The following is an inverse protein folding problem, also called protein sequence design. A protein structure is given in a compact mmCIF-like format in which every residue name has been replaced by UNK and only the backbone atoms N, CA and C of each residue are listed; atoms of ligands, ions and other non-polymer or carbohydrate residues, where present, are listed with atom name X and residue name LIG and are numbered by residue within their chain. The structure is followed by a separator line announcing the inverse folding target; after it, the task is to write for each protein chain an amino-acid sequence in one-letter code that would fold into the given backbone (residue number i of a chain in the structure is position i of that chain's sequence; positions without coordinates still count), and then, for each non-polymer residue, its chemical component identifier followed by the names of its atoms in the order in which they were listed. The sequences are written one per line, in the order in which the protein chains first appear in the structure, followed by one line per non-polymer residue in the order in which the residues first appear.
data_IF_381889729638
#
_entry.id   IF_381889729638
#
_cell.length_a   1.000
_cell.length_b   1.000
_cell.length_c   1.000
_cell.angle_alpha   90.00
_cell.angle_beta   90.00
_cell.angle_gamma   90.00
#
_symmetry.space_group_name_H-M   'P 1'
#
loop_
_entity.id
_entity.type
_entity.pdbx_description
1 polymer ?
#
# COMPACT_ATOMS: atom_id res chain seq x y z
N UNK A 1 -8.14 -11.32 -19.22
CA UNK A 1 -7.49 -9.95 -17.94
C UNK A 1 -7.70 -10.41 -16.68
N UNK A 2 -7.36 -10.77 -15.80
CA UNK A 2 -7.34 -11.02 -14.71
C UNK A 2 -7.50 -9.88 -13.61
N UNK A 3 -8.62 -9.81 -12.98
CA UNK A 3 -9.10 -8.93 -11.98
C UNK A 3 -8.22 -9.25 -11.18
N UNK A 4 -7.80 -8.24 -10.37
CA UNK A 4 -6.93 -8.77 -8.78
C UNK A 4 -8.24 -8.95 -8.39
N UNK A 5 -8.03 -10.07 -7.26
CA UNK A 5 -9.72 -10.65 -6.55
C UNK A 5 -8.79 -10.95 -5.26
N UNK A 6 -9.01 -9.64 -4.15
CA UNK A 6 -8.15 -10.47 -2.80
C UNK A 6 -8.77 -10.99 -2.12
N UNK A 7 -7.66 -11.88 -1.71
CA UNK A 7 -8.18 -13.38 -1.22
C UNK A 7 -8.58 -12.61 0.46
N UNK A 8 -9.54 -13.75 1.00
CA UNK A 8 -10.32 -13.03 2.43
C UNK A 8 -9.10 -13.61 3.50
N UNK A 9 -9.11 -12.67 4.26
CA UNK A 9 -8.28 -12.17 5.57
C UNK A 9 -8.82 -12.31 6.53
N UNK A 10 -8.28 -13.17 7.70
CA UNK A 10 -8.46 -13.64 9.02
C UNK A 10 -8.05 -12.82 10.34
N UNK A 11 -6.25 -12.50 10.39
CA UNK A 11 -5.90 -12.20 11.35
C UNK A 11 -4.66 -11.34 10.91
N UNK A 12 -4.38 -9.93 11.17
CA UNK A 12 -3.26 -9.74 11.04
C UNK A 12 -2.22 -10.22 12.17
N UNK A 13 -0.89 -10.99 12.09
CA UNK A 13 0.04 -10.75 13.18
C UNK A 13 1.15 -9.91 12.84
N UNK A 14 0.89 -9.10 14.76
CA UNK A 14 2.35 -8.65 14.93
C UNK A 14 3.05 -9.54 14.98
N UNK A 15 4.69 -9.30 14.46
CA UNK A 15 5.73 -9.93 15.10
C UNK A 15 7.19 -9.70 15.39
N UNK A 16 6.45 -9.13 16.34
CA UNK A 16 7.83 -8.76 17.33
C UNK A 16 9.32 -8.94 16.80
N UNK A 17 10.14 -7.84 16.18
CA UNK A 17 11.73 -8.01 15.45
C UNK A 17 12.61 -8.31 16.69
N UNK A 18 12.58 -9.54 17.51
CA UNK A 18 13.09 -10.71 17.84
C UNK A 18 14.41 -11.42 17.56
N UNK A 19 14.82 -10.93 16.04
CA UNK A 19 15.82 -11.41 14.86
C UNK A 19 16.08 -9.91 14.82
N UNK A 20 18.02 -9.73 14.50
CA UNK A 20 18.49 -9.34 13.88
C UNK A 20 18.11 -8.86 12.07
N UNK A 21 17.11 -8.91 11.74
CA UNK A 21 16.77 -8.78 10.32
C UNK A 21 16.77 -7.16 9.97
N UNK A 22 17.22 -7.19 8.39
CA UNK A 22 17.48 -5.27 8.56
C UNK A 22 15.88 -5.01 8.48
N UNK A 23 15.59 -4.01 9.29
CA UNK A 23 14.34 -3.06 8.92
C UNK A 23 14.18 -2.14 7.68
N UNK A 24 14.56 -3.21 6.78
CA UNK A 24 14.12 -2.62 5.23
C UNK A 24 13.14 -3.27 4.66
N UNK A 25 12.05 -3.05 3.69
CA UNK A 25 11.58 -3.82 2.92
C UNK A 25 12.14 -5.21 2.35
N UNK A 26 13.19 -5.69 1.61
CA UNK A 26 13.38 -6.86 1.64
C UNK A 26 13.58 -7.59 2.88
N UNK A 27 14.10 -6.91 3.88
CA UNK A 27 14.56 -8.16 5.18
C UNK A 27 12.79 -8.98 5.29
N UNK A 28 11.72 -7.95 5.51
CA UNK A 28 10.64 -8.57 5.62
C UNK A 28 9.85 -9.40 4.19
N UNK A 29 10.27 -8.75 3.41
CA UNK A 29 9.73 -10.08 2.45
C UNK A 29 10.51 -11.46 2.56
N UNK A 30 11.81 -11.25 2.91
CA UNK A 30 12.50 -12.96 3.27
C UNK A 30 11.92 -13.57 4.24
N UNK A 31 11.27 -12.85 5.57
CA UNK A 31 11.23 -13.21 6.63
C UNK A 31 9.22 -13.75 6.65
N UNK A 32 8.81 -13.05 6.06
CA UNK A 32 7.64 -13.52 6.08
C UNK A 32 7.68 -14.48 4.80
N UNK A 33 8.21 -14.57 3.92
CA UNK A 33 8.50 -15.87 2.73
C UNK A 33 8.88 -16.83 3.55
N UNK A 34 9.55 -16.80 4.72
CA UNK A 34 10.50 -17.84 5.41
C UNK A 34 9.42 -18.30 6.34
N UNK A 35 8.21 -17.99 6.89
CA UNK A 35 7.54 -18.28 7.42
C UNK A 35 6.20 -18.51 6.77
N UNK A 36 5.71 -18.95 5.96
CA UNK A 36 5.01 -18.48 4.98
C UNK A 36 3.78 -17.88 5.28
N UNK A 37 4.22 -16.78 5.65
CA UNK A 37 3.05 -15.30 5.94
C UNK A 37 2.64 -14.56 4.91
N UNK A 38 1.57 -14.32 4.70
CA UNK A 38 1.67 -12.85 3.99
C UNK A 38 1.42 -11.64 4.45
N UNK A 39 2.17 -11.24 3.14
CA UNK A 39 2.42 -9.24 3.58
C UNK A 39 1.26 -8.67 3.51
N UNK A 40 1.04 -7.60 4.04
CA UNK A 40 -0.11 -6.22 3.84
C UNK A 40 0.07 -5.80 2.40
N UNK A 41 -0.50 -5.78 1.22
CA UNK A 41 -0.75 -5.18 0.13
C UNK A 41 -1.60 -3.96 0.43
N UNK A 42 -1.39 -2.55 -0.47
CA UNK A 42 -2.30 -1.34 0.01
C UNK A 42 -3.74 -2.07 -0.76
N UNK A 43 -4.17 -3.23 -1.23
CA UNK A 43 -5.84 -4.00 -1.88
C UNK A 43 -6.28 -4.15 -0.39
N UNK A 44 -4.92 -5.04 0.28
CA UNK A 44 -5.91 -5.51 1.34
C UNK A 44 -6.48 -4.63 2.22
N UNK A 45 -6.15 -3.33 2.19
CA UNK A 45 -6.93 -2.32 2.73
C UNK A 45 -8.54 -2.38 2.64
N UNK A 46 -8.30 -2.50 1.36
CA UNK A 46 -10.11 -1.84 0.45
C UNK A 46 -10.65 -3.35 1.48
N UNK A 47 -10.15 -4.58 1.13
CA UNK A 47 -10.30 -5.29 1.56
C UNK A 47 -11.45 -5.84 2.58
N UNK A 48 -10.25 -5.11 3.81
CA UNK A 48 -10.80 -5.45 5.26
C UNK A 48 -11.69 -4.53 5.22
N UNK A 49 -12.08 -3.26 5.02
CA UNK A 49 -13.33 -1.90 5.20
C UNK A 49 -14.86 -3.07 4.44
N UNK A 50 -14.44 -4.00 3.28
CA UNK A 50 -15.79 -4.38 2.94
C UNK A 50 -16.15 -6.07 3.65
N UNK A 51 -15.17 -6.55 4.49
CA UNK A 51 -15.43 -7.91 4.68
C UNK A 51 -16.21 -8.24 5.87
N UNK A 52 -17.07 -7.09 6.44
CA UNK A 52 -17.77 -6.84 7.69
C UNK A 52 -17.16 -7.41 9.15
N UNK A 53 -16.05 -7.97 8.79
CA UNK A 53 -15.40 -8.40 10.37
C UNK A 53 -14.62 -7.43 10.81
N UNK A 54 -15.11 -7.13 11.72
CA UNK A 54 -14.50 -5.29 12.55
C UNK A 54 -13.33 -5.84 13.48
N UNK A 55 -13.04 -7.01 13.28
CA UNK A 55 -11.74 -7.67 13.91
C UNK A 55 -10.47 -7.20 13.29
N UNK A 56 -10.81 -7.70 11.86
CA UNK A 56 -9.32 -7.67 10.88
C UNK A 56 -9.33 -6.11 10.54
N UNK A 57 -10.40 -5.57 10.63
CA UNK A 57 -10.32 -4.06 10.89
C UNK A 57 -9.70 -3.86 11.85
N UNK A 58 -10.04 -3.79 13.07
CA UNK A 58 -9.60 -2.91 14.52
C UNK A 58 -8.05 -3.27 14.79
N UNK A 59 -7.54 -4.71 13.80
CA UNK A 59 -6.66 -5.04 14.28
C UNK A 59 -5.46 -4.50 13.26
N UNK A 60 -5.83 -4.15 12.04
CA UNK A 60 -5.13 -3.22 11.00
C UNK A 60 -4.81 -1.52 11.69
N UNK A 61 -5.53 -1.31 12.54
CA UNK A 61 -6.05 0.13 12.80
C UNK A 61 -4.43 0.11 14.01
N UNK A 62 -4.81 -0.60 14.61
CA UNK A 62 -3.77 -0.65 15.67
C UNK A 62 -2.46 -1.08 15.46
N UNK A 63 -2.38 -1.39 14.49
CA UNK A 63 -0.78 -1.56 13.96
C UNK A 63 -0.32 -0.22 13.14
N UNK A 64 -1.32 0.50 12.54
CA UNK A 64 -0.81 1.43 11.97
C UNK A 64 -0.59 2.88 12.50
N UNK A 65 -1.05 2.23 13.91
CA UNK A 65 0.12 3.74 14.75
C UNK A 65 1.61 3.70 14.48
N UNK A 66 2.22 2.81 14.13
CA UNK A 66 3.24 2.73 14.16
C UNK A 66 4.14 2.86 12.77
N UNK A 67 3.33 3.03 11.67
CA UNK A 67 3.65 3.20 10.36
C UNK A 67 3.92 1.91 9.46
N UNK A 68 3.38 1.79 8.53
CA UNK A 68 3.09 0.35 7.28
C UNK A 68 3.80 0.47 6.26
N UNK A 69 4.84 -0.15 5.96
CA UNK A 69 5.62 -0.52 4.71
C UNK A 69 4.74 -1.65 4.06
N UNK A 70 3.83 -1.36 2.96
CA UNK A 70 2.98 -2.43 2.13
C UNK A 70 4.10 -3.17 1.53
N UNK A 71 3.71 -4.56 1.41
CA UNK A 71 4.20 -5.06 -0.27
C UNK A 71 3.49 -4.71 -1.83
N UNK A 72 3.15 -3.33 -1.35
CA UNK A 72 2.40 -3.04 -2.44
C UNK A 72 3.88 -1.98 -3.42
N UNK A 73 4.28 -2.28 -4.51
CA UNK A 73 5.67 -1.47 -5.27
C UNK A 73 5.47 -0.82 -6.54
N UNK A 74 5.90 0.52 -6.52
CA UNK A 74 6.05 1.02 -8.17
C UNK A 74 7.30 0.93 -8.65
N UNK A 75 7.52 -0.05 -9.68
CA UNK A 75 8.87 -0.44 -10.41
C UNK A 75 8.83 0.02 -11.88
N UNK A 76 9.73 -0.61 -12.77
CA UNK A 76 9.60 -0.05 -13.97
C UNK A 76 9.01 1.01 -14.40
N UNK A 77 9.41 2.24 -13.93
CA UNK A 77 9.22 3.76 -13.92
C UNK A 77 10.45 3.87 -15.27
N UNK A 78 9.99 4.19 -16.12
CA UNK A 78 10.22 4.64 -17.66
C UNK A 78 10.68 6.16 -17.07
N UNK A 79 11.46 6.53 -18.41
CA UNK A 79 11.27 7.97 -19.27
C UNK A 79 10.28 9.17 -19.24
N UNK A 80 9.36 8.40 -19.83
CA UNK A 80 8.20 8.89 -19.92
C UNK A 80 6.95 8.91 -19.02
N UNK A 81 7.80 8.04 -17.63
CA UNK A 81 6.68 8.02 -16.29
C UNK A 81 5.73 7.15 -16.39
N UNK A 82 5.48 6.24 -17.30
CA UNK A 82 4.66 5.37 -17.50
C UNK A 82 5.62 4.46 -16.14
N UNK A 83 5.08 3.61 -15.48
CA UNK A 83 5.85 2.46 -14.42
C UNK A 83 4.32 1.03 -13.80
N UNK A 84 5.02 0.52 -13.12
CA UNK A 84 3.84 -1.06 -13.33
C UNK A 84 3.94 -0.75 -11.32
N UNK A 85 2.22 -0.27 -11.30
CA UNK A 85 2.47 -1.05 -9.68
C UNK A 85 2.51 -2.27 -10.00
N UNK A 86 2.87 -3.32 -8.75
CA UNK A 86 2.98 -4.33 -8.23
C UNK A 86 2.58 -4.59 -6.71
N UNK A 87 1.52 -5.38 -6.93
CA UNK A 87 0.92 -5.80 -5.38
C UNK A 87 1.48 -7.19 -4.96
N UNK A 88 1.88 -7.49 -3.36
CA UNK A 88 2.15 -8.93 -3.18
C UNK A 88 3.71 -8.88 -3.74
N UNK A 89 4.38 -7.53 -3.79
CA UNK A 89 5.76 -7.63 -4.30
C UNK A 89 6.64 -8.76 -3.63
N UNK A 90 7.76 -9.28 -4.17
CA UNK A 90 8.28 -10.19 -3.66
C UNK A 90 7.66 -11.80 -2.71
N UNK A 91 6.51 -11.68 -2.62
CA UNK A 91 5.41 -12.89 -2.34
C UNK A 91 5.63 -14.12 -2.51
N UNK A 92 6.11 -15.39 -2.40
CA UNK A 92 6.02 -16.62 -2.26
C UNK A 92 4.52 -17.34 -2.04
N UNK A 93 3.83 -16.53 -0.91
CA UNK A 93 2.81 -17.15 -0.73
C UNK A 93 1.55 -17.06 -1.51
N UNK A 94 1.40 -15.55 -2.09
CA UNK A 94 0.04 -14.93 -2.65
C UNK A 94 0.89 -14.58 -4.08
N UNK A 95 0.64 -14.94 -5.46
CA UNK A 95 1.22 -14.49 -6.51
C UNK A 95 1.22 -12.77 -6.34
N UNK A 96 2.33 -12.36 -6.67
CA UNK A 96 2.07 -10.72 -7.38
C UNK A 96 1.33 -10.26 -8.66
N UNK A 97 0.72 -9.58 -8.33
CA UNK A 97 -0.04 -8.75 -9.61
C UNK A 97 0.34 -7.65 -10.16
N UNK A 98 0.40 -7.26 -11.01
CA UNK A 98 0.50 -6.16 -12.07
C UNK A 98 0.01 -5.33 -12.50
N UNK A 99 0.00 -3.69 -12.50
CA UNK A 99 -1.07 -3.29 -13.18
C UNK A 99 -0.04 -1.57 -13.45
N UNK A 100 -0.65 -1.87 -15.24
CA UNK A 100 0.30 -0.90 -15.75
C UNK A 100 -0.02 0.62 -15.89
N UNK A 101 0.05 1.42 -14.61
CA UNK A 101 0.05 2.87 -15.20
C UNK A 101 0.90 3.51 -16.09
N UNK A 102 -0.52 4.42 -16.90
CA UNK A 102 0.35 4.88 -17.85
C UNK A 102 0.98 6.29 -17.66
N UNK A 103 0.71 6.93 -16.37
CA UNK A 103 1.44 8.23 -15.97
C UNK A 103 1.53 7.89 -14.60
N UNK A 104 3.04 8.03 -14.00
CA UNK A 104 2.56 8.46 -12.42
C UNK A 104 2.79 10.05 -12.39
N UNK A 105 1.52 10.32 -11.60
CA UNK A 105 1.48 11.65 -11.14
C UNK A 105 2.47 12.40 -10.69
N UNK A 106 3.21 13.65 -10.52
CA UNK A 106 4.46 14.08 -9.47
C UNK A 106 3.68 14.74 -8.41
N UNK A 107 3.47 14.18 -7.55
CA UNK A 107 2.62 14.46 -5.98
C UNK A 107 3.61 15.18 -5.08
N UNK A 108 3.94 15.93 -4.51
CA UNK A 108 4.57 16.77 -3.18
C UNK A 108 3.48 17.16 -2.19
N UNK A 109 3.08 16.03 -0.84
CA UNK A 109 2.01 16.18 -0.19
C UNK A 109 0.32 16.75 -0.63
N UNK A 110 0.33 16.47 -1.89
CA UNK A 110 -1.15 16.54 -2.58
C UNK A 110 -2.34 15.57 -1.84
N UNK A 111 -3.24 17.00 -2.07
CA UNK A 111 -4.50 16.09 -0.71
C UNK A 111 -5.41 15.35 -1.43
N UNK A 112 -6.03 14.32 -0.88
CA UNK A 112 -6.80 13.28 -1.72
C UNK A 112 -7.86 14.20 -2.66
N UNK A 113 -8.04 15.02 -1.98
CA UNK A 113 -9.26 15.58 -3.24
C UNK A 113 -8.95 16.43 -4.01
N UNK A 114 -7.50 16.78 -4.12
CA UNK A 114 -6.72 17.55 -5.34
C UNK A 114 -6.46 16.22 -6.04
N UNK A 115 -5.97 15.50 -5.64
CA UNK A 115 -5.39 13.71 -6.61
C UNK A 115 -6.65 13.08 -7.40
N UNK A 116 -7.76 13.57 -6.50
CA UNK A 116 -9.25 13.19 -6.97
C UNK A 116 -9.74 13.91 -8.41
N UNK A 117 -9.33 14.80 -8.05
CA UNK A 117 -9.59 16.10 -8.84
C UNK A 117 -9.00 15.84 -10.44
N UNK A 118 -8.65 14.97 -10.76
CA UNK A 118 -7.67 14.69 -12.19
C UNK A 118 -8.22 13.05 -12.59
N UNK A 119 -7.91 12.81 -13.91
CA UNK A 119 -7.58 11.74 -14.06
C UNK A 119 -6.93 10.77 -13.76
N UNK A 120 -5.41 11.29 -13.46
CA UNK A 120 -4.19 10.87 -13.49
C UNK A 120 -3.94 9.94 -11.96
N UNK A 121 -4.65 10.89 -11.24
CA UNK A 121 -4.87 10.86 -9.81
C UNK A 121 -5.83 9.79 -9.46
N UNK A 122 -6.98 9.56 -10.01
CA UNK A 122 -7.80 8.71 -9.95
C UNK A 122 -7.71 7.32 -10.66
N UNK A 123 -6.61 6.87 -12.06
CA UNK A 123 -6.57 6.02 -12.40
C UNK A 123 -5.12 5.67 -11.67
N UNK A 124 -4.29 6.13 -10.66
CA UNK A 124 -3.09 5.87 -9.89
C UNK A 124 -3.75 5.42 -8.71
N UNK A 125 -4.83 6.31 -8.03
CA UNK A 125 -5.42 5.43 -6.81
C UNK A 125 -6.16 4.05 -7.48
N UNK A 126 -6.70 3.97 -8.25
CA UNK A 126 -7.43 2.86 -8.48
C UNK A 126 -6.15 1.72 -9.00
N UNK A 127 -4.85 1.92 -9.25
CA UNK A 127 -4.14 1.66 -9.46
C UNK A 127 -3.54 0.59 -8.54
N UNK A 128 -3.51 1.50 -7.35
CA UNK A 128 -3.06 1.12 -5.57
C UNK A 128 -3.95 0.47 -5.14
N UNK A 129 -5.23 0.89 -5.15
CA UNK A 129 -6.74 -0.04 -4.58
C UNK A 129 -6.77 -1.01 -4.72
N UNK A 130 -8.30 -0.24 -5.86
CA UNK A 130 -8.50 -1.65 -6.40
C UNK A 130 -8.85 -0.73 -8.06
N UNK A 131 -8.76 -1.54 -9.24
CA UNK A 131 -8.48 -0.48 -10.41
C UNK A 131 -10.74 -0.55 -10.81
N UNK A 132 -11.31 -1.09 -10.16
CA UNK A 132 -12.79 -0.79 -10.18
C UNK A 132 -13.38 0.15 -9.07
N UNK A 133 -12.40 0.61 -8.46
CA UNK A 133 -13.36 1.67 -7.08
C UNK A 133 -13.24 2.93 -8.03
N UNK A 134 -14.33 3.99 -8.06
CA UNK A 134 -14.68 5.11 -8.03
C UNK A 134 -13.98 6.18 -7.10
N UNK A 135 -14.12 7.31 -7.49
CA UNK A 135 -13.49 7.88 -6.56
C UNK A 135 -14.15 8.33 -5.17
N UNK A 136 -15.42 8.62 -5.05
CA UNK A 136 -16.48 8.48 -3.74
C UNK A 136 -15.80 7.05 -3.00
N UNK A 137 -15.77 6.07 -3.38
CA UNK A 137 -15.35 4.88 -2.97
C UNK A 137 -13.80 4.77 -2.88
N UNK A 138 -12.71 5.85 -3.20
CA UNK A 138 -11.85 5.60 -2.85
C UNK A 138 -11.43 6.19 -1.72
N UNK A 139 -12.10 7.28 -1.59
CA UNK A 139 -12.09 8.78 -0.44
C UNK A 139 -12.68 7.98 0.52
N UNK A 140 -14.09 7.04 0.57
CA UNK A 140 -14.44 6.42 1.68
C UNK A 140 -13.65 5.26 2.46
N UNK A 141 -12.99 4.84 1.36
CA UNK A 141 -12.02 4.38 1.74
C UNK A 141 -10.94 4.47 3.04
N UNK A 142 -10.14 5.41 2.21
CA UNK A 142 -9.18 6.31 2.47
C UNK A 142 -9.49 7.13 3.94
N UNK A 143 -10.61 7.82 4.03
CA UNK A 143 -10.90 8.24 5.12
C UNK A 143 -11.58 6.99 6.01
N UNK A 144 -12.40 6.19 6.14
CA UNK A 144 -12.49 4.96 6.79
C UNK A 144 -11.19 4.59 7.89
N UNK A 145 -10.51 4.49 6.71
CA UNK A 145 -8.89 3.81 6.76
C UNK A 145 -8.09 4.57 7.99
N UNK A 146 -7.75 6.01 7.46
CA UNK A 146 -6.52 6.75 8.21
C UNK A 146 -7.53 7.45 9.31
N UNK A 147 -9.24 7.28 9.15
CA UNK A 147 -9.83 8.05 10.61
C UNK A 147 -9.10 9.86 10.11
N UNK A 148 -8.97 10.38 8.54
CA UNK A 148 -8.66 11.51 8.36
C UNK A 148 -10.15 11.74 7.30
N UNK A 149 -9.82 13.38 7.13
CA UNK A 149 -10.64 13.93 6.12
C UNK A 149 -9.86 13.78 5.07
N UNK A 150 -10.63 14.18 3.94
CA UNK A 150 -9.60 13.88 2.88
C UNK A 150 -8.50 14.92 2.29
N UNK A 151 -9.31 15.83 2.95
CA UNK A 151 -7.89 16.90 2.94
C UNK A 151 -6.78 17.18 3.93
N UNK A 152 -6.95 15.98 4.76
CA UNK A 152 -5.77 15.92 5.93
C UNK A 152 -5.14 14.02 4.76
N UNK A 153 -5.41 13.56 4.08
CA UNK A 153 -4.91 12.51 3.69
C UNK A 153 -4.03 12.88 2.36
N UNK A 154 -2.73 13.07 2.62
CA UNK A 154 -1.87 13.18 1.77
C UNK A 154 -1.03 12.38 0.77
N UNK A 155 -0.98 12.53 -0.42
CA UNK A 155 -0.13 11.75 -1.36
C UNK A 155 1.26 12.49 -1.50
N UNK A 156 2.28 11.35 -2.01
CA UNK A 156 3.61 12.12 -2.09
C UNK A 156 4.26 10.66 -3.08
N UNK A 157 4.24 10.98 -4.43
CA UNK A 157 5.20 9.99 -5.51
C UNK A 157 6.49 10.98 -5.77
N UNK A 158 7.04 12.05 -5.10
CA UNK A 158 8.50 12.32 -5.33
C UNK A 158 9.26 11.67 -5.35
N UNK A 159 9.81 11.02 -4.80
CA UNK A 159 10.97 10.22 -4.13
C UNK A 159 11.09 8.84 -5.36
N UNK A 160 9.51 8.56 -5.77
CA UNK A 160 9.43 7.74 -7.08
C UNK A 160 10.46 8.01 -8.64
N UNK A 161 9.91 9.70 -8.31
CA UNK A 161 10.05 10.51 -9.82
C UNK A 161 11.35 10.65 -10.53
N UNK A 162 12.23 8.77 -10.23
CA UNK A 162 13.44 9.09 -10.99
C UNK A 162 13.41 7.51 -12.02
N UNK A 163 13.74 7.36 -12.92
CA UNK A 163 13.64 6.84 -13.91
C UNK A 163 14.41 5.34 -13.45
N UNK A 164 13.90 3.96 -13.52
CA UNK A 164 15.17 2.74 -12.94
C UNK A 164 15.08 2.66 -11.74
N UNK A 165 14.40 3.78 -10.68
CA UNK A 165 13.98 3.61 -9.22
C UNK A 165 12.68 2.71 -8.88
N UNK A 166 12.76 2.13 -7.71
CA UNK A 166 11.86 1.13 -7.12
C UNK A 166 11.40 2.13 -5.84
N UNK A 167 10.24 2.29 -5.33
CA UNK A 167 9.68 2.42 -4.41
C UNK A 167 8.41 1.82 -4.09
N UNK A 168 8.54 1.30 -2.48
CA UNK A 168 7.60 0.97 -1.78
C UNK A 168 6.46 1.82 -1.42
N UNK A 169 5.14 1.10 -1.45
CA UNK A 169 4.22 2.60 -0.84
C UNK A 169 4.14 2.18 0.99
N UNK A 170 4.55 3.14 1.52
CA UNK A 170 4.36 3.76 2.80
C UNK A 170 3.02 4.11 3.49
N UNK A 171 2.43 3.85 4.33
CA UNK A 171 1.16 4.30 5.23
C UNK A 171 1.61 4.33 6.38
N UNK A 172 1.23 6.10 6.90
CA UNK A 172 1.77 6.52 7.90
C UNK A 172 1.20 7.59 8.50
N UNK A 173 1.08 8.10 9.91
CA UNK A 173 0.59 9.29 10.05
C UNK A 173 2.35 9.95 10.39
N UNK A 174 1.77 11.70 9.99
CA UNK A 174 2.70 12.06 10.30
C UNK A 174 1.85 13.72 10.59
N UNK A 175 2.84 14.82 11.62
CA UNK A 175 1.84 16.02 11.96
C UNK A 175 0.10 16.40 11.83
N UNK A 176 -0.13 14.60 12.30
CA UNK A 176 -1.78 14.68 12.38
C UNK A 176 -2.70 14.69 11.53
N UNK A 177 -1.61 14.16 10.15
CA UNK A 177 -2.33 13.78 8.87
C UNK A 177 -1.49 12.18 8.61
N UNK A 178 -2.70 12.12 7.53
CA UNK A 178 -2.05 10.76 6.84
C UNK A 178 -1.64 10.45 5.65
N UNK A 179 -0.17 9.85 5.20
CA UNK A 179 0.52 9.99 4.00
C UNK A 179 0.31 8.91 3.66
N UNK A 180 0.25 8.25 2.71
CA UNK A 180 0.37 7.45 1.35
C UNK A 180 1.64 7.81 0.37
N UNK A 181 2.85 7.63 0.51
CA UNK A 181 3.90 8.14 0.52
C UNK A 181 5.09 6.49 -1.03
N UNK A 182 5.37 7.01 -1.71
CA UNK A 182 6.16 6.48 -2.37
C UNK A 182 7.89 6.78 -1.68
N UNK A 183 8.05 5.55 -0.75
CA UNK A 183 9.48 5.08 0.03
C UNK A 183 10.42 4.83 -0.75
N UNK A 184 11.69 4.80 -0.96
CA UNK A 184 12.85 4.18 -1.10
C UNK A 184 12.67 2.45 -0.65
N UNK A 185 12.96 1.97 -1.20
CA UNK A 185 12.89 0.37 -1.12
C UNK A 185 14.10 -0.07 0.29
N UNK A 186 15.00 0.90 0.39
CA UNK A 186 16.25 1.01 1.71
C UNK A 186 15.37 1.49 2.91
N UNK A 187 14.66 2.09 2.62
CA UNK A 187 13.78 2.88 3.94
C UNK A 187 13.62 2.01 4.75
N UNK A 188 13.85 2.70 6.48
CA UNK A 188 13.81 1.83 7.78
C UNK A 188 12.58 2.00 8.26
N UNK A 189 11.79 3.44 7.28
CA UNK A 189 10.24 3.60 8.28
C UNK A 189 9.11 2.67 7.62
N UNK A 190 8.90 2.33 8.63
CA UNK A 190 8.32 1.22 8.74
C UNK A 190 8.18 -0.28 9.31
N UNK A 191 7.13 -0.62 9.63
CA UNK A 191 7.26 -2.29 9.69
C UNK A 191 6.51 -3.01 8.67
N UNK A 192 6.46 -4.00 7.75
CA UNK A 192 6.00 -4.73 7.17
C UNK A 192 5.11 -6.32 8.06
N UNK A 193 3.96 -5.71 7.62
CA UNK A 193 3.16 -6.88 8.40
C UNK A 193 2.36 -7.93 7.72
N UNK A 194 2.07 -8.97 8.76
CA UNK A 194 1.71 -10.45 8.07
C UNK A 194 -0.27 -10.75 8.23
N UNK A 195 -0.33 -10.91 7.14
CA UNK A 195 -1.78 -11.35 7.30
C UNK A 195 -1.91 -13.05 7.08
N UNK A 196 -3.43 -13.44 7.72
CA UNK A 196 -3.42 -14.56 7.71
C UNK A 196 -4.70 -14.90 6.48
N UNK A 197 -4.25 -15.23 5.50
CA UNK A 197 -5.36 -15.35 4.54
C UNK A 197 -6.35 -17.26 4.87
N UNK A 198 -7.69 -16.97 4.27
CA UNK A 198 -8.48 -17.68 4.31
C UNK A 198 -8.77 -18.60 3.41
N UNK A 199 -8.18 -20.25 3.34
CA UNK A 199 -8.08 -20.49 1.80
C UNK A 199 -9.52 -21.25 1.90
#
# INVERSE_FOLDING_TARGET
MSGYRPEPIRRVREKNADYDFPQYQIGWIFQYNYNKDCMIAVPDICFALNSQDSGVWNSLRKDMALNVLSSTKIKDIKKNLSAVVEHNSGSKVIEPTQIALRILPLYDNTTLDEALGDDAGIYYLQALLDKNCGPERITAYLKAFSGKESNDILLSTIDAYQPGKECAIGLFYKDNKFHISCLPAETSIGFSRGVEIIR
#
